data_IF_021519793593
#
_entry.id   IF_021519793593
#
_cell.length_a   1.000
_cell.length_b   1.000
_cell.length_c   1.000
_cell.angle_alpha   90.00
_cell.angle_beta   90.00
_cell.angle_gamma   90.00
#
_symmetry.space_group_name_H-M   'P 1'
#
loop_
_entity.id
_entity.type
_entity.pdbx_description
1 polymer ?
#
# COMPACT_ATOMS: atom_id res chain seq x y z
N UNK A 1 -22.69 12.92 -7.82
CA UNK A 1 -23.33 11.66 -8.39
C UNK A 1 -22.10 11.09 -8.78
N UNK A 2 -21.18 12.34 -9.22
CA UNK A 2 -19.50 10.97 -9.82
C UNK A 2 -18.91 10.39 -8.31
N UNK A 3 -19.23 11.56 -7.07
CA UNK A 3 -18.19 11.08 -6.12
C UNK A 3 -19.09 9.56 -5.27
N UNK A 4 -20.43 9.42 -5.52
CA UNK A 4 -21.06 8.07 -4.75
C UNK A 4 -20.88 7.33 -5.76
N UNK A 5 -20.52 7.37 -7.15
CA UNK A 5 -19.84 6.01 -8.00
C UNK A 5 -18.97 5.76 -7.79
N UNK A 6 -18.01 6.60 -7.19
CA UNK A 6 -16.42 6.28 -6.89
C UNK A 6 -16.61 5.67 -5.67
N UNK A 7 -17.22 6.03 -4.72
CA UNK A 7 -17.54 5.32 -3.26
C UNK A 7 -18.12 4.58 -3.25
N UNK A 8 -19.35 3.87 -3.79
CA UNK A 8 -19.88 2.40 -4.20
C UNK A 8 -18.59 1.99 -4.94
N UNK A 9 -17.87 2.37 -5.50
CA UNK A 9 -17.10 1.33 -6.42
C UNK A 9 -16.11 0.85 -5.65
N UNK A 10 -15.46 1.80 -4.87
CA UNK A 10 -14.83 1.62 -3.63
C UNK A 10 -14.87 0.76 -2.58
N UNK A 11 -15.87 0.90 -2.16
CA UNK A 11 -16.45 0.02 -1.45
C UNK A 11 -16.87 -1.18 -1.61
N UNK A 12 -17.65 -1.44 -2.52
CA UNK A 12 -17.58 -2.89 -3.74
C UNK A 12 -16.25 -3.74 -3.30
N UNK A 13 -15.44 -3.09 -4.44
CA UNK A 13 -13.89 -3.55 -4.10
C UNK A 13 -13.21 -4.00 -3.10
N UNK A 14 -13.65 -3.47 -1.88
CA UNK A 14 -13.01 -3.62 -0.71
C UNK A 14 -13.94 -4.64 -0.21
N UNK A 15 -14.78 -4.72 -0.57
CA UNK A 15 -15.91 -6.07 0.32
C UNK A 15 -15.27 -7.12 -0.63
N UNK A 16 -15.11 -7.07 -1.56
CA UNK A 16 -14.70 -8.38 -2.42
C UNK A 16 -13.19 -8.53 -2.33
N UNK A 17 -12.15 -8.13 -2.05
CA UNK A 17 -11.11 -8.73 -1.15
C UNK A 17 -11.04 -8.93 0.09
N UNK A 18 -12.18 -8.63 1.07
CA UNK A 18 -12.69 -8.86 2.82
C UNK A 18 -13.44 -10.24 2.54
N UNK A 19 -13.85 -10.78 1.42
CA UNK A 19 -14.48 -11.92 1.49
C UNK A 19 -13.85 -13.03 0.25
N UNK A 20 -12.86 -12.91 0.57
CA UNK A 20 -11.91 -13.30 -0.57
C UNK A 20 -12.35 -14.32 -2.09
N UNK A 21 -12.98 -12.89 -2.52
CA UNK A 21 -13.12 -13.41 -4.02
C UNK A 21 -12.25 -12.77 -5.25
N UNK A 22 -11.70 -11.34 -4.48
CA UNK A 22 -10.60 -11.37 -5.21
C UNK A 22 -8.91 -12.09 -4.99
N UNK A 23 -8.09 -12.57 -5.57
CA UNK A 23 -6.87 -13.35 -5.66
C UNK A 23 -6.30 -12.42 -4.50
N UNK A 24 -5.29 -12.94 -3.88
CA UNK A 24 -4.74 -11.94 -2.71
C UNK A 24 -3.08 -13.21 -3.33
N UNK A 25 -2.00 -12.50 -3.57
CA UNK A 25 -0.92 -12.64 -4.16
C UNK A 25 0.15 -12.79 -2.08
N UNK A 26 0.88 -14.06 -1.64
CA UNK A 26 1.71 -14.14 -0.61
C UNK A 26 3.09 -14.01 -1.21
N UNK A 27 4.06 -13.27 -0.78
CA UNK A 27 5.42 -13.46 -1.07
C UNK A 27 5.86 -14.09 0.04
N UNK A 28 6.83 -15.11 -0.15
CA UNK A 28 7.76 -15.97 0.73
C UNK A 28 8.23 -15.09 1.74
N UNK A 29 8.70 -13.48 2.08
CA UNK A 29 9.24 -12.90 2.67
C UNK A 29 8.01 -11.72 3.42
N UNK A 30 8.15 -11.31 4.24
CA UNK A 30 7.44 -10.22 4.88
C UNK A 30 7.48 -8.93 3.99
N UNK A 31 6.17 -8.49 4.24
CA UNK A 31 5.80 -7.32 2.94
C UNK A 31 5.16 -6.09 4.22
N UNK A 32 5.70 -5.23 4.33
CA UNK A 32 5.12 -3.36 4.62
C UNK A 32 4.62 -3.01 3.54
N UNK A 33 3.21 -2.53 3.63
CA UNK A 33 2.75 -1.71 2.92
C UNK A 33 2.50 -0.21 3.17
N UNK A 34 3.04 0.79 2.65
CA UNK A 34 3.23 2.21 3.03
C UNK A 34 2.30 2.92 2.27
N UNK A 35 0.70 3.35 2.74
CA UNK A 35 -0.30 4.13 2.11
C UNK A 35 -0.14 4.94 2.63
N UNK A 36 -1.26 5.63 1.90
CA UNK A 36 -2.01 6.97 2.95
C UNK A 36 -3.77 7.29 2.04
N UNK A 37 -4.31 7.45 2.80
CA UNK A 37 -6.12 7.64 2.03
C UNK A 37 -6.64 9.06 1.77
N UNK A 38 -5.79 10.30 1.81
CA UNK A 38 -5.55 11.24 0.82
C UNK A 38 -4.62 11.51 -0.36
N UNK A 39 -5.21 12.07 -1.25
CA UNK A 39 -4.15 11.73 -2.44
C UNK A 39 -3.49 13.67 -2.52
N UNK A 40 -1.84 13.39 -2.82
CA UNK A 40 -1.21 14.76 -2.51
C UNK A 40 0.30 13.93 -1.57
N UNK A 41 0.79 14.89 -1.52
CA UNK A 41 2.46 14.88 -0.76
C UNK A 41 2.40 14.24 1.04
N UNK A 42 1.12 13.20 1.82
CA UNK A 42 1.35 12.96 2.34
C UNK A 42 2.58 12.22 3.41
N UNK A 43 3.86 12.89 2.93
CA UNK A 43 4.59 12.18 4.12
C UNK A 43 4.92 10.42 3.97
N UNK A 44 4.18 10.26 2.52
CA UNK A 44 5.09 8.21 2.13
C UNK A 44 6.19 8.21 1.93
N UNK A 45 6.91 8.94 1.64
CA UNK A 45 7.79 9.22 1.14
C UNK A 45 9.27 9.04 2.22
N UNK A 46 9.24 10.33 2.91
CA UNK A 46 9.86 9.96 3.95
C UNK A 46 9.74 8.90 5.07
N UNK A 47 8.51 8.70 5.27
CA UNK A 47 8.39 7.00 6.27
C UNK A 47 8.83 6.37 5.60
N UNK A 48 8.35 5.88 4.26
CA UNK A 48 9.19 4.88 3.33
C UNK A 48 11.18 5.14 3.65
N UNK A 49 11.73 5.56 3.60
CA UNK A 49 12.94 6.63 3.10
C UNK A 49 13.47 5.84 4.93
N UNK A 50 12.75 6.34 5.84
CA UNK A 50 13.26 6.03 7.14
C UNK A 50 12.38 4.73 7.54
N UNK A 51 11.27 4.03 7.15
CA UNK A 51 11.47 2.55 7.67
C UNK A 51 12.69 1.52 7.03
N UNK A 52 13.18 2.05 5.40
CA UNK A 52 13.85 1.23 5.01
C UNK A 52 15.39 1.58 5.62
N UNK A 53 16.12 2.83 6.57
CA UNK A 53 16.98 2.56 7.27
C UNK A 53 16.72 1.77 8.46
N UNK A 54 15.60 1.88 9.28
CA UNK A 54 15.39 1.30 10.36
C UNK A 54 15.68 -0.46 10.60
N UNK A 55 15.20 -0.56 9.15
CA UNK A 55 15.14 -2.10 8.75
C UNK A 55 16.55 -2.80 8.54
N UNK A 56 17.29 -1.47 8.00
CA UNK A 56 18.62 -1.68 7.82
C UNK A 56 19.63 -1.24 9.12
N UNK A 57 19.09 -1.06 9.66
CA UNK A 57 20.23 -0.83 10.89
C UNK A 57 19.44 -2.17 11.84
N UNK A 58 18.60 -2.52 11.52
CA UNK A 58 18.09 -4.19 12.69
C UNK A 58 19.04 -5.29 11.90
N UNK A 59 19.97 -5.10 11.01
CA UNK A 59 20.41 -6.32 9.98
C UNK A 59 19.46 -6.86 9.25
N UNK A 60 18.28 -5.96 8.78
CA UNK A 60 17.79 -7.03 7.24
C UNK A 60 18.15 -6.00 6.03
N UNK A 61 17.46 -6.60 4.89
CA UNK A 61 17.98 -6.27 3.44
C UNK A 61 16.41 -6.07 3.18
N UNK A 62 16.13 -4.21 3.69
CA UNK A 62 14.83 -4.25 2.72
C UNK A 62 14.88 -3.68 1.15
N UNK A 63 13.81 -4.14 0.49
CA UNK A 63 13.66 -3.95 -0.93
C UNK A 63 12.41 -3.25 -0.85
N UNK A 64 12.70 -1.63 -1.40
CA UNK A 64 11.21 -0.89 -1.55
C UNK A 64 10.62 -1.01 -2.68
N UNK A 65 9.30 -1.31 -3.07
CA UNK A 65 9.08 -1.84 -4.48
C UNK A 65 8.14 -0.11 -4.54
N UNK A 66 8.38 0.74 -6.21
CA UNK A 66 7.19 1.53 -6.35
C UNK A 66 6.75 1.03 -7.25
N UNK A 67 5.28 2.12 -7.49
CA UNK A 67 4.49 1.77 -8.49
C UNK A 67 5.09 2.47 -9.96
N UNK A 68 6.06 2.88 -9.74
CA UNK A 68 6.80 3.94 -10.89
C UNK A 68 5.54 5.23 -11.45
N UNK A 69 4.90 6.01 -11.14
CA UNK A 69 4.40 7.18 -11.59
C UNK A 69 4.95 8.18 -12.20
N UNK A 70 4.60 8.25 -13.58
CA UNK A 70 5.38 9.63 -14.41
C UNK A 70 4.22 11.40 -13.29
#
# INVERSE_FOLDING_TARGET
MIDLLYATGAYLRRKFYENGILKVKKLPVPVVSVGNLSVGGTGKTPLTIWLAKYFQSIGLNPVVLSRGYK
#
